data_IF_906430458043
#
_entry.id   IF_906430458043
#
_cell.length_a   1.000
_cell.length_b   1.000
_cell.length_c   1.000
_cell.angle_alpha   90.00
_cell.angle_beta   90.00
_cell.angle_gamma   90.00
#
_symmetry.space_group_name_H-M   'P 1'
#
loop_
_entity.id
_entity.type
_entity.pdbx_description
1 polymer ?
#
# COMPACT_ATOMS: atom_id res chain seq x y z
N UNK A 1 -26.85 -18.31 22.86
CA UNK A 1 -25.88 -17.30 22.84
C UNK A 1 -25.59 -17.09 21.24
N UNK A 2 -26.14 -15.51 21.01
CA UNK A 2 -25.05 -15.70 19.39
C UNK A 2 -23.08 -14.68 19.54
N UNK A 3 -23.11 -15.91 18.66
CA UNK A 3 -21.31 -15.27 18.49
C UNK A 3 -21.44 -13.88 18.05
N UNK A 4 -20.79 -13.05 18.45
CA UNK A 4 -20.24 -11.49 18.25
C UNK A 4 -19.96 -11.84 16.54
N UNK A 5 -20.40 -10.38 16.04
CA UNK A 5 -20.46 -10.28 14.67
C UNK A 5 -18.84 -9.96 14.87
N UNK A 6 -18.62 -10.42 13.71
CA UNK A 6 -16.71 -10.39 13.15
C UNK A 6 -16.21 -9.11 13.12
N UNK A 7 -15.46 -8.41 13.64
CA UNK A 7 -14.87 -7.04 13.32
C UNK A 7 -14.72 -6.50 12.22
N UNK A 8 -15.48 -5.88 11.53
CA UNK A 8 -14.63 -5.55 10.12
C UNK A 8 -13.08 -5.12 10.24
N UNK A 9 -12.32 -5.89 9.09
CA UNK A 9 -10.74 -5.81 8.35
C UNK A 9 -10.51 -5.37 7.49
N UNK A 10 -9.61 -4.68 7.62
CA UNK A 10 -8.84 -3.64 6.15
C UNK A 10 -9.73 -2.59 6.12
N UNK A 11 -9.09 -1.95 5.04
CA UNK A 11 -9.89 -0.71 4.28
C UNK A 11 -10.75 -1.19 2.84
N UNK A 12 -11.09 -0.10 2.07
CA UNK A 12 -12.03 -0.28 1.11
C UNK A 12 -10.92 0.00 0.19
N UNK A 13 -10.88 -0.37 -1.16
CA UNK A 13 -10.63 -0.47 -2.43
C UNK A 13 -10.19 1.16 -2.37
N UNK A 14 -11.43 1.94 -2.20
CA UNK A 14 -11.08 3.51 -2.57
C UNK A 14 -10.17 4.41 -1.40
N UNK A 15 -10.12 4.11 -0.59
CA UNK A 15 -9.03 4.40 0.65
C UNK A 15 -7.51 3.95 0.19
N UNK A 16 -7.51 3.02 -0.59
CA UNK A 16 -5.94 2.82 -0.93
C UNK A 16 -5.91 3.87 -2.44
N UNK A 17 -6.34 3.87 -3.56
CA UNK A 17 -6.88 4.78 -4.66
C UNK A 17 -6.71 6.45 -3.73
N UNK A 18 -7.22 6.55 -2.49
CA UNK A 18 -7.01 8.05 -2.33
C UNK A 18 -5.54 8.17 -1.83
N UNK A 19 -4.75 7.19 -0.98
CA UNK A 19 -3.48 7.13 -0.17
C UNK A 19 -2.48 7.49 -1.66
N UNK A 20 -2.94 6.35 -2.89
CA UNK A 20 -1.99 6.81 -3.37
C UNK A 20 -1.97 8.40 -4.53
N UNK A 21 -3.61 8.62 -4.68
CA UNK A 21 -3.21 10.12 -5.23
C UNK A 21 -2.91 10.82 -4.31
N UNK A 22 -3.04 10.54 -2.97
CA UNK A 22 -2.19 11.79 -2.04
C UNK A 22 -0.49 11.97 -2.45
N UNK A 23 -0.21 10.24 -2.48
CA UNK A 23 1.09 10.53 -2.21
C UNK A 23 1.51 11.17 -3.82
N UNK A 24 1.05 10.78 -4.87
CA UNK A 24 1.48 11.58 -5.93
C UNK A 24 1.21 12.84 -6.21
N UNK A 25 0.16 13.78 -5.46
CA UNK A 25 0.05 15.10 -5.44
C UNK A 25 1.61 16.00 -4.53
N UNK A 26 1.63 15.00 -3.54
CA UNK A 26 3.26 15.53 -2.83
C UNK A 26 4.26 15.23 -3.62
N UNK A 27 4.40 13.99 -4.32
CA UNK A 27 5.32 13.83 -5.53
C UNK A 27 5.46 14.93 -6.04
N UNK A 28 4.16 15.34 -7.00
CA UNK A 28 4.20 16.31 -7.67
C UNK A 28 5.05 17.59 -7.57
N UNK A 29 4.60 17.93 -6.27
CA UNK A 29 4.75 18.76 -5.84
C UNK A 29 6.44 19.17 -5.33
N UNK A 30 7.27 18.22 -5.10
CA UNK A 30 8.52 17.35 -5.10
C UNK A 30 9.33 17.79 -6.34
N UNK A 31 8.74 17.25 -7.34
CA UNK A 31 9.26 17.04 -8.63
C UNK A 31 10.25 15.92 -8.73
N UNK A 32 9.39 14.84 -7.81
CA UNK A 32 9.27 13.19 -7.98
C UNK A 32 8.61 12.43 -8.95
N UNK A 33 9.18 11.56 -9.81
CA UNK A 33 8.66 10.52 -10.62
C UNK A 33 8.21 9.72 -10.25
N UNK A 34 8.81 9.11 -9.25
CA UNK A 34 8.06 7.81 -8.55
C UNK A 34 8.86 7.40 -6.94
N UNK A 35 8.16 6.70 -6.08
CA UNK A 35 8.53 6.19 -4.74
C UNK A 35 8.61 4.82 -4.92
N UNK A 36 9.88 4.19 -4.47
CA UNK A 36 10.24 2.71 -4.09
C UNK A 36 9.93 2.88 -2.37
N UNK A 37 9.15 1.98 -2.22
CA UNK A 37 8.60 1.38 -0.88
C UNK A 37 9.21 0.10 -0.89
N UNK A 38 9.47 -0.62 0.59
CA UNK A 38 10.44 -1.59 0.82
C UNK A 38 10.34 -2.63 1.91
N UNK A 39 9.33 -1.46 2.97
CA UNK A 39 8.67 -2.34 3.79
C UNK A 39 7.86 -3.13 4.10
N UNK A 40 6.99 -4.15 4.92
CA UNK A 40 5.66 -4.78 4.73
C UNK A 40 4.41 -3.48 4.90
N UNK A 41 4.94 -2.88 6.10
CA UNK A 41 3.72 -1.58 6.60
C UNK A 41 3.31 -0.72 5.19
N UNK A 42 5.15 -0.24 4.72
CA UNK A 42 4.47 0.54 3.54
C UNK A 42 3.55 -0.01 2.17
N UNK A 43 4.14 -0.92 2.03
CA UNK A 43 3.51 -2.02 0.87
C UNK A 43 2.09 -2.51 1.22
N UNK A 44 1.62 -2.18 2.39
CA UNK A 44 0.32 -2.75 2.67
C UNK A 44 -0.38 -1.48 2.87
N UNK A 45 -0.05 -0.56 3.30
CA UNK A 45 -0.32 0.92 3.42
C UNK A 45 -1.17 1.27 1.79
N UNK A 46 -0.57 0.92 0.94
CA UNK A 46 -0.93 1.69 -0.06
C UNK A 46 -1.61 0.58 -1.19
N UNK A 47 -1.62 -0.91 -0.96
CA UNK A 47 -1.91 -1.93 -1.68
C UNK A 47 -3.07 -2.31 -1.22
N UNK A 48 -2.96 -2.49 0.37
CA UNK A 48 -3.96 -3.57 0.77
C UNK A 48 -2.95 -4.99 0.96
N UNK A 49 -2.08 -5.02 0.47
CA UNK A 49 -1.68 -6.61 0.15
C UNK A 49 -0.91 -7.05 1.33
N UNK A 50 -0.95 -8.02 1.77
CA UNK A 50 -0.56 -8.75 3.41
C UNK A 50 -0.16 -9.96 3.25
N UNK A 51 0.59 -10.43 3.80
CA UNK A 51 1.53 -11.51 3.19
C UNK A 51 2.73 -12.40 4.28
N UNK A 52 2.64 -13.08 4.96
CA UNK A 52 3.69 -13.95 5.48
C UNK A 52 4.67 -13.78 5.14
N UNK A 53 5.17 -13.53 3.53
CA UNK A 53 6.64 -13.74 2.58
C UNK A 53 7.30 -12.93 3.19
N UNK A 54 6.68 -11.78 4.44
CA UNK A 54 8.04 -10.94 4.67
C UNK A 54 8.62 -11.76 5.82
N UNK A 55 8.54 -12.67 6.01
CA UNK A 55 9.24 -13.63 7.05
C UNK A 55 10.22 -14.05 6.17
N UNK A 56 10.49 -14.44 5.01
CA UNK A 56 11.26 -15.25 3.76
C UNK A 56 12.23 -14.00 3.48
N UNK A 57 14.05 -13.98 4.04
CA UNK A 57 14.75 -12.74 4.10
C UNK A 57 15.19 -13.22 2.05
N UNK A 58 14.59 -14.02 1.66
CA UNK A 58 15.41 -14.35 0.21
C UNK A 58 14.79 -13.83 -1.17
N UNK A 59 13.50 -12.81 -0.82
CA UNK A 59 13.23 -12.62 -1.92
C UNK A 59 13.03 -10.93 -1.67
N UNK A 60 13.32 -9.80 -2.32
CA UNK A 60 13.41 -8.67 -2.00
C UNK A 60 11.63 -8.55 -2.32
N UNK A 61 11.49 -7.70 -1.48
CA UNK A 61 9.96 -7.13 -2.02
C UNK A 61 9.48 -5.50 -2.05
N UNK A 62 9.00 -5.05 -2.93
CA UNK A 62 9.06 -3.69 -2.87
C UNK A 62 7.78 -3.26 -3.67
N UNK A 63 7.11 -1.70 -3.92
CA UNK A 63 6.34 -1.85 -4.81
C UNK A 63 6.93 -0.46 -5.45
N UNK A 64 6.34 0.19 -6.89
CA UNK A 64 6.66 1.36 -7.34
C UNK A 64 5.41 2.12 -7.35
N UNK A 65 5.37 3.33 -6.77
CA UNK A 65 4.29 3.94 -7.05
C UNK A 65 4.82 4.91 -8.23
N UNK A 66 4.26 4.88 -9.12
CA UNK A 66 4.59 6.08 -10.35
C UNK A 66 3.60 7.47 -10.10
N UNK A 67 4.33 8.52 -10.53
CA UNK A 67 4.08 9.66 -10.36
C UNK A 67 2.37 9.90 -11.05
N UNK A 68 2.34 8.88 -11.60
CA UNK A 68 0.36 8.46 -12.18
C UNK A 68 -0.02 7.25 -12.53
N UNK A 69 -1.16 6.88 -12.37
CA UNK A 69 -1.58 5.71 -12.39
C UNK A 69 -1.18 4.71 -10.87
N UNK A 70 -1.96 3.48 -10.64
CA UNK A 70 -1.27 2.33 -9.98
C UNK A 70 0.00 2.50 -9.36
N UNK A 71 -0.61 1.58 -8.02
CA UNK A 71 1.04 0.89 -7.49
C UNK A 71 1.58 -0.08 -8.65
N UNK A 72 2.95 -0.79 -8.58
CA UNK A 72 3.36 -1.87 -9.59
C UNK A 72 4.25 -2.29 -8.59
#
# INVERSE_FOLDING_TARGET
MKLPENPVRGFTNQEFSERTTAAQTMMAAQGLDALLVCTEPEVRYFTGFHTPFWQSPTRPWFVVLPATGKPI
#
